data_IF_214116505230
#
_entry.id   IF_214116505230
#
_cell.length_a   1.000
_cell.length_b   1.000
_cell.length_c   1.000
_cell.angle_alpha   90.00
_cell.angle_beta   90.00
_cell.angle_gamma   90.00
#
_symmetry.space_group_name_H-M   'P 1'
#
loop_
_entity.id
_entity.type
_entity.pdbx_description
1 polymer ?
#
# COMPACT_ATOMS: atom_id res chain seq x y z
N UNK A 1 1.10 32.87 9.48
CA UNK A 1 -0.14 32.76 10.45
C UNK A 1 -0.48 31.59 10.65
N UNK A 2 -0.43 31.18 11.43
CA UNK A 2 -0.46 29.44 11.86
C UNK A 2 -2.19 28.88 11.94
N UNK A 3 -2.31 27.56 11.09
CA UNK A 3 -3.42 27.95 10.98
C UNK A 3 -4.15 27.24 12.30
N UNK A 4 -5.06 27.59 12.70
CA UNK A 4 -5.59 26.94 14.42
C UNK A 4 -5.82 25.71 14.47
N UNK A 5 -6.24 25.21 15.74
CA UNK A 5 -6.56 23.51 15.91
C UNK A 5 -7.93 23.40 15.26
N UNK A 6 -9.08 24.54 15.89
CA UNK A 6 -9.96 24.27 15.07
C UNK A 6 -10.52 24.34 13.23
N UNK A 7 -9.80 24.41 12.69
CA UNK A 7 -9.51 24.85 11.11
C UNK A 7 -8.79 23.54 10.67
N UNK A 8 -7.61 22.72 11.21
CA UNK A 8 -6.85 22.08 10.58
C UNK A 8 -7.70 20.76 11.37
N UNK A 9 -8.84 20.48 12.50
CA UNK A 9 -9.34 19.54 12.99
C UNK A 9 -10.78 19.36 11.84
N UNK A 10 -11.26 20.47 11.16
CA UNK A 10 -12.25 20.99 10.45
C UNK A 10 -11.72 20.27 8.66
N UNK A 11 -10.21 20.90 8.43
CA UNK A 11 -9.79 20.56 7.30
C UNK A 11 -9.55 18.91 7.25
N UNK A 12 -9.23 18.72 8.42
CA UNK A 12 -8.65 17.52 8.37
C UNK A 12 -9.96 16.00 8.54
N UNK A 13 -11.10 16.89 9.35
CA UNK A 13 -12.49 15.94 8.40
C UNK A 13 -12.96 15.82 7.45
N UNK A 14 -13.05 17.28 6.79
CA UNK A 14 -13.08 17.64 5.28
C UNK A 14 -12.37 16.43 4.16
N UNK A 15 -11.33 16.09 4.99
CA UNK A 15 -10.22 15.38 3.85
C UNK A 15 -10.51 14.25 4.06
N UNK A 16 -10.77 13.62 5.29
CA UNK A 16 -11.15 12.37 5.75
C UNK A 16 -12.50 11.76 4.93
N UNK A 17 -13.53 12.55 4.69
CA UNK A 17 -14.53 12.16 4.91
C UNK A 17 -13.97 12.28 3.30
N UNK A 18 -13.59 13.03 2.60
CA UNK A 18 -14.11 12.57 1.11
C UNK A 18 -12.53 12.01 0.52
N UNK A 19 -11.65 11.50 0.76
CA UNK A 19 -11.11 10.06 0.79
C UNK A 19 -11.72 8.71 1.06
N UNK A 20 -12.49 8.35 2.13
CA UNK A 20 -13.74 7.52 2.28
C UNK A 20 -14.41 7.52 1.08
N UNK A 21 -15.15 8.50 1.30
CA UNK A 21 -16.15 8.86 -0.01
C UNK A 21 -15.72 8.44 -1.38
N UNK A 22 -14.60 9.50 -1.57
CA UNK A 22 -14.06 8.98 -3.34
C UNK A 22 -13.11 7.40 -3.33
N UNK A 23 -12.73 6.82 -2.15
CA UNK A 23 -12.27 5.26 -2.11
C UNK A 23 -13.66 4.46 -2.47
N UNK A 24 -14.46 4.34 -1.83
CA UNK A 24 -15.46 3.31 -1.99
C UNK A 24 -16.28 3.99 -3.54
N UNK A 25 -16.40 4.84 -3.93
CA UNK A 25 -16.77 5.40 -5.38
C UNK A 25 -15.61 4.64 -6.62
N UNK A 26 -14.26 4.92 -6.02
CA UNK A 26 -13.11 4.03 -6.90
C UNK A 26 -13.62 2.82 -6.88
N UNK A 27 -13.52 2.25 -5.76
CA UNK A 27 -13.46 0.58 -5.54
C UNK A 27 -14.66 0.43 -6.48
N UNK A 28 -16.13 0.29 -6.63
CA UNK A 28 -16.94 0.33 -7.18
C UNK A 28 -16.99 0.38 -9.01
N UNK A 29 -16.00 1.74 -9.34
CA UNK A 29 -15.95 1.69 -10.87
C UNK A 29 -14.79 0.83 -11.34
N UNK A 30 -13.98 0.74 -10.47
CA UNK A 30 -12.75 -0.58 -10.83
C UNK A 30 -13.69 -1.54 -10.78
N UNK A 31 -14.20 -2.08 -10.33
CA UNK A 31 -14.86 -3.65 -10.41
C UNK A 31 -15.62 -3.43 -12.16
N UNK A 32 -16.58 -2.41 -11.93
CA UNK A 32 -17.01 -1.99 -13.59
C UNK A 32 -15.91 -2.26 -14.34
N UNK A 33 -14.84 -1.25 -14.31
CA UNK A 33 -14.03 -1.71 -15.17
C UNK A 33 -13.31 -2.77 -15.43
N UNK A 34 -13.13 -3.83 -14.40
CA UNK A 34 -12.82 -4.91 -14.42
C UNK A 34 -13.83 -6.02 -15.37
N UNK A 35 -15.06 -5.98 -15.02
CA UNK A 35 -16.10 -6.91 -15.45
C UNK A 35 -16.22 -6.29 -16.70
N UNK A 36 -16.31 -4.89 -17.23
CA UNK A 36 -16.32 -4.63 -18.29
C UNK A 36 -15.38 -4.84 -19.56
N UNK A 37 -14.29 -4.77 -19.39
CA UNK A 37 -12.95 -4.39 -20.23
C UNK A 37 -12.43 -6.01 -20.15
N UNK A 38 -12.81 -7.32 -19.10
CA UNK A 38 -12.49 -8.59 -19.09
C UNK A 38 -10.91 -8.37 -18.43
N UNK A 39 -10.54 -7.25 -18.02
CA UNK A 39 -9.25 -7.16 -17.14
C UNK A 39 -8.64 -8.42 -15.89
N UNK A 40 -10.03 -8.30 -15.57
CA UNK A 40 -9.80 -9.33 -14.26
C UNK A 40 -10.09 -8.65 -12.97
N UNK A 41 -10.23 -9.08 -11.49
CA UNK A 41 -10.68 -7.94 -10.83
C UNK A 41 -8.72 -8.33 -9.81
N UNK A 42 -8.04 -8.97 -10.28
CA UNK A 42 -6.91 -8.93 -9.83
C UNK A 42 -6.14 -8.20 -10.14
N UNK A 43 -5.92 -8.01 -11.76
CA UNK A 43 -4.90 -6.68 -12.40
C UNK A 43 -5.17 -5.56 -12.22
N UNK A 44 -7.07 -5.00 -12.05
CA UNK A 44 -7.14 -3.66 -11.74
C UNK A 44 -6.80 -3.37 -10.18
N UNK A 45 -7.00 -4.75 -9.16
CA UNK A 45 -7.01 -4.42 -8.00
C UNK A 45 -5.40 -3.91 -8.05
N UNK A 46 -4.63 -4.74 -8.30
CA UNK A 46 -3.25 -5.17 -8.35
C UNK A 46 -2.53 -3.53 -9.06
N UNK A 47 -2.61 -2.97 -9.89
CA UNK A 47 -2.64 -1.76 -10.40
C UNK A 47 -3.53 -0.52 -10.49
N UNK A 48 -4.49 -0.76 -11.14
CA UNK A 48 -5.50 0.29 -11.13
C UNK A 48 -5.46 0.97 -10.03
N UNK A 49 -6.52 0.18 -9.13
CA UNK A 49 -6.88 0.53 -7.81
C UNK A 49 -5.39 0.74 -6.86
N UNK A 50 -4.87 0.35 -6.89
CA UNK A 50 -3.88 0.21 -5.56
C UNK A 50 -2.85 1.12 -6.23
N UNK A 51 -2.64 1.37 -7.87
CA UNK A 51 -2.13 2.96 -8.13
C UNK A 51 -2.65 4.35 -7.86
N UNK A 52 -3.93 4.26 -8.00
CA UNK A 52 -4.96 5.26 -7.67
C UNK A 52 -4.88 5.56 -6.09
N UNK A 53 -4.83 4.97 -5.20
CA UNK A 53 -4.87 4.90 -4.05
C UNK A 53 -3.61 5.79 -3.47
N UNK A 54 -2.33 5.13 -4.20
CA UNK A 54 -1.23 5.06 -4.00
C UNK A 54 -0.40 6.74 -4.40
N UNK A 55 -1.27 7.45 -5.28
CA UNK A 55 -0.81 8.31 -5.73
C UNK A 55 0.19 9.02 -4.56
N UNK A 56 -0.86 9.87 -3.53
CA UNK A 56 -0.52 10.95 -2.21
C UNK A 56 0.55 10.19 -2.19
N UNK A 57 1.10 9.04 -1.57
CA UNK A 57 2.51 8.42 -1.32
C UNK A 57 3.69 8.43 -2.33
N UNK A 58 3.98 8.24 -3.57
CA UNK A 58 4.04 8.56 -4.36
C UNK A 58 4.71 10.27 -4.54
N UNK A 59 3.53 11.23 -4.76
CA UNK A 59 4.00 12.51 -3.93
C UNK A 59 5.15 12.98 -2.86
N UNK A 60 4.41 12.34 -1.77
CA UNK A 60 5.44 12.45 -0.58
C UNK A 60 6.50 11.93 -0.37
N UNK A 61 6.67 10.79 -0.94
CA UNK A 61 8.02 9.90 -1.43
C UNK A 61 9.16 10.96 -1.99
N UNK A 62 8.55 11.45 -2.98
CA UNK A 62 9.51 12.46 -4.03
C UNK A 62 9.33 14.12 -3.34
N UNK A 63 8.70 14.22 -2.82
CA UNK A 63 9.44 15.59 -1.95
C UNK A 63 10.07 15.24 -0.70
N UNK A 64 10.09 14.00 0.20
CA UNK A 64 10.97 13.62 1.09
C UNK A 64 12.43 13.31 0.39
N UNK A 65 12.37 13.06 -0.76
CA UNK A 65 13.38 12.61 -1.39
C UNK A 65 14.06 13.79 -2.01
N UNK A 66 13.53 15.01 -2.67
CA UNK A 66 13.75 16.19 -2.74
C UNK A 66 14.77 17.29 -1.79
N UNK A 67 14.20 16.98 -0.91
CA UNK A 67 14.75 17.27 0.79
C UNK A 67 15.65 16.74 1.06
N UNK A 68 16.16 15.66 0.66
CA UNK A 68 17.35 15.29 1.32
C UNK A 68 17.30 13.81 2.22
N UNK A 69 16.09 13.74 2.30
CA UNK A 69 15.45 12.88 3.75
C UNK A 69 15.16 11.44 3.07
N UNK A 70 16.20 10.94 3.00
CA UNK A 70 16.20 8.78 3.21
C UNK A 70 15.39 8.40 3.64
N UNK A 71 15.41 8.53 4.92
CA UNK A 71 14.62 8.13 6.11
C UNK A 71 12.82 8.64 5.87
N UNK A 72 12.28 9.31 5.75
CA UNK A 72 11.13 10.04 5.72
C UNK A 72 10.57 9.14 4.54
N UNK A 73 11.48 9.16 3.25
CA UNK A 73 11.00 8.06 2.11
C UNK A 73 10.73 7.03 1.91
N UNK A 74 11.67 6.43 2.67
CA UNK A 74 11.81 4.72 2.75
C UNK A 74 11.03 4.31 4.07
N UNK A 75 11.11 5.11 5.27
CA UNK A 75 10.24 4.75 6.68
C UNK A 75 8.96 4.83 5.77
N UNK A 76 8.56 5.64 5.14
CA UNK A 76 7.07 6.06 5.17
C UNK A 76 6.64 4.74 4.12
N UNK A 77 7.58 4.53 3.43
CA UNK A 77 6.97 3.34 2.36
C UNK A 77 6.94 1.80 3.14
N UNK A 78 8.07 1.55 3.85
CA UNK A 78 8.46 0.63 4.65
C UNK A 78 7.32 1.01 5.78
N UNK A 79 6.70 1.51 6.18
CA UNK A 79 5.79 1.34 7.44
C UNK A 79 4.65 1.05 6.90
N UNK A 80 3.87 1.75 5.55
CA UNK A 80 2.69 2.05 5.23
C UNK A 80 2.80 -0.01 4.74
N UNK A 81 3.31 -0.34 3.99
CA UNK A 81 3.64 -1.60 3.66
C UNK A 81 3.63 -2.61 4.68
N UNK A 82 4.50 -2.03 5.98
CA UNK A 82 3.62 -3.26 7.04
C UNK A 82 2.10 -3.10 7.79
N UNK A 83 2.28 -1.97 7.73
CA UNK A 83 0.53 -1.30 8.30
C UNK A 83 -0.47 -2.48 7.00
N UNK A 84 -0.14 -1.97 6.08
CA UNK A 84 -1.30 -2.65 5.26
C UNK A 84 -0.85 -4.54 5.26
N UNK A 85 -0.20 -5.14 5.48
CA UNK A 85 -0.48 -5.99 5.93
C UNK A 85 -0.91 -6.96 6.76
N UNK A 86 -1.30 -6.01 7.84
CA UNK A 86 -1.88 -6.08 9.18
C UNK A 86 -3.21 -5.66 9.04
N UNK A 87 -3.53 -4.71 8.07
CA UNK A 87 -4.85 -4.40 7.79
C UNK A 87 -5.47 -5.32 6.96
N UNK A 88 -4.62 -6.33 5.85
CA UNK A 88 -5.12 -7.26 5.53
C UNK A 88 -5.84 -8.45 5.74
N UNK A 89 -4.71 -8.43 7.26
CA UNK A 89 -4.91 -9.68 8.06
C UNK A 89 -5.94 -9.26 8.52
N UNK A 90 -6.17 -8.53 9.47
CA UNK A 90 -7.79 -8.18 10.02
C UNK A 90 -8.97 -8.31 9.13
N UNK A 91 -9.28 -8.08 8.21
CA UNK A 91 -10.08 -7.44 6.66
C UNK A 91 -9.90 -9.40 6.19
N UNK A 92 -9.04 -9.99 6.33
CA UNK A 92 -9.52 -11.34 6.03
C UNK A 92 -10.02 -11.98 7.12
N UNK A 93 -9.60 -11.60 8.45
CA UNK A 93 -10.53 -12.80 9.55
C UNK A 93 -11.74 -12.13 9.93
N UNK A 94 -12.43 -10.82 9.14
CA UNK A 94 -13.58 -9.89 9.51
C UNK A 94 -14.45 -10.64 8.35
N UNK A 95 -13.81 -10.88 6.83
CA UNK A 95 -14.59 -11.27 5.61
C UNK A 95 -14.05 -12.77 5.26
N UNK A 96 -12.80 -13.41 5.50
CA UNK A 96 -12.36 -13.95 4.53
C UNK A 96 -12.73 -15.50 5.39
N UNK A 97 -14.29 -16.04 4.90
CA UNK A 97 -14.20 -17.65 5.53
C UNK A 97 -13.26 -18.06 4.33
N UNK A 98 -13.73 -19.82 4.69
CA UNK A 98 -12.99 -20.93 4.32
C UNK A 98 -12.82 -20.51 2.94
N UNK A 99 -14.05 -20.41 1.92
CA UNK A 99 -14.44 -20.66 0.87
C UNK A 99 -13.62 -19.29 -0.22
N UNK A 100 -13.82 -18.39 0.59
CA UNK A 100 -12.96 -16.93 -0.27
C UNK A 100 -11.19 -17.31 -0.16
N UNK A 101 -10.48 -18.05 0.76
CA UNK A 101 -9.22 -18.37 0.51
C UNK A 101 -9.08 -19.74 -0.54
N UNK A 102 -10.03 -20.56 -0.84
CA UNK A 102 -9.93 -21.52 -1.12
C UNK A 102 -9.90 -21.47 -3.24
N UNK A 103 -10.72 -20.11 -3.19
CA UNK A 103 -11.24 -19.63 -4.56
C UNK A 103 -10.15 -18.95 -5.16
N UNK A 104 -9.31 -18.26 -3.96
CA UNK A 104 -8.85 -16.98 -4.12
C UNK A 104 -7.29 -17.29 -4.20
N UNK A 105 -6.45 -18.14 -3.60
CA UNK A 105 -5.02 -18.33 -2.91
C UNK A 105 -4.51 -18.44 -4.31
N UNK A 106 -4.22 -18.83 -4.95
CA UNK A 106 -3.49 -19.44 -6.32
C UNK A 106 -3.33 -18.62 -7.18
N UNK A 107 -3.93 -17.29 -7.37
CA UNK A 107 -3.70 -16.49 -8.21
C UNK A 107 -3.50 -15.08 -7.68
N UNK A 108 -4.00 -15.14 -6.13
CA UNK A 108 -3.23 -14.09 -5.45
C UNK A 108 -1.24 -14.23 -5.15
N UNK A 109 -1.33 -15.54 -5.45
CA UNK A 109 0.27 -15.59 -4.56
C UNK A 109 1.14 -14.96 -5.84
N UNK A 110 0.77 -14.90 -7.33
CA UNK A 110 1.73 -14.47 -7.68
C UNK A 110 1.81 -12.76 -7.52
N UNK A 111 1.06 -12.10 -6.92
CA UNK A 111 0.85 -10.78 -6.75
C UNK A 111 1.55 -10.39 -5.12
N UNK A 112 1.35 -11.42 -4.58
CA UNK A 112 1.70 -11.34 -3.24
C UNK A 112 3.76 -11.26 -3.60
N UNK A 113 3.72 -12.78 -4.49
CA UNK A 113 5.32 -12.82 -4.39
C UNK A 113 5.82 -11.45 -5.39
N UNK A 114 5.29 -11.02 -5.95
CA UNK A 114 5.68 -9.52 -6.36
C UNK A 114 5.96 -8.30 -5.63
N UNK A 115 5.26 -8.12 -4.28
CA UNK A 115 5.33 -7.38 -3.78
C UNK A 115 6.43 -7.78 -2.18
N UNK A 116 6.83 -8.71 -2.20
CA UNK A 116 7.28 -9.51 -1.46
C UNK A 116 9.43 -9.68 -1.76
N UNK A 117 8.79 -9.61 -3.23
CA UNK A 117 10.13 -9.37 -3.76
C UNK A 117 10.80 -7.81 -4.22
N UNK A 118 9.85 -7.42 -4.72
CA UNK A 118 10.38 -5.76 -4.56
C UNK A 118 10.57 -5.31 -3.10
N UNK A 119 9.98 -5.76 -2.00
CA UNK A 119 10.24 -5.45 -0.81
C UNK A 119 11.51 -5.78 -0.32
N UNK A 120 11.90 -6.70 -0.19
CA UNK A 120 13.02 -7.55 -0.34
C UNK A 120 14.15 -7.04 -1.04
N UNK A 121 13.77 -6.54 -2.30
CA UNK A 121 15.31 -5.63 -3.17
C UNK A 121 15.34 -4.30 -2.46
N UNK A 122 14.64 -3.72 -2.21
CA UNK A 122 14.75 -2.62 -1.61
C UNK A 122 15.07 -2.59 -0.14
N UNK A 123 15.02 -3.56 0.36
CA UNK A 123 15.43 -3.61 1.77
C UNK A 123 17.11 -4.17 1.68
N UNK A 124 17.53 -4.59 0.58
CA UNK A 124 18.53 -5.48 0.18
C UNK A 124 19.37 -4.26 -0.53
N UNK A 125 19.13 -3.17 -0.84
CA UNK A 125 20.14 -2.16 -1.58
C UNK A 125 19.95 -1.47 -0.12
N UNK A 126 19.25 -0.90 0.71
CA UNK A 126 19.36 -0.15 2.04
C UNK A 126 20.20 -1.39 2.90
N UNK A 127 20.18 -2.21 2.97
CA UNK A 127 21.11 -2.86 3.88
C UNK A 127 22.53 -2.58 3.41
N UNK A 128 22.49 -3.22 2.31
CA UNK A 128 23.77 -2.79 1.39
C UNK A 128 24.98 -1.86 1.39
N UNK A 129 23.73 -0.50 1.95
CA UNK A 129 24.10 0.76 1.35
C UNK A 129 24.66 0.94 -0.21
N UNK A 130 23.70 0.35 -1.09
CA UNK A 130 24.04 0.30 -2.37
C UNK A 130 23.88 2.06 -2.88
N UNK A 131 25.50 2.70 -3.26
CA UNK A 131 25.52 3.62 -3.55
C UNK A 131 26.35 3.66 -5.17
N UNK A 132 25.64 2.97 -5.82
CA UNK A 132 25.80 3.28 -7.13
C UNK A 132 24.77 3.65 -8.21
N UNK A 133 25.78 4.36 -8.87
CA UNK A 133 25.10 5.63 -9.73
C UNK A 133 26.28 5.34 -11.19
N UNK A 134 25.23 5.96 -12.17
CA UNK A 134 25.62 6.11 -13.59
C UNK A 134 24.79 7.51 -13.86
N UNK A 135 25.62 8.28 -14.80
CA UNK A 135 25.29 9.23 -15.64
C UNK A 135 24.47 10.13 -14.14
N UNK A 136 25.08 10.11 -13.42
CA UNK A 136 24.15 10.61 -11.87
C UNK A 136 22.74 10.17 -11.24
N UNK A 137 22.52 9.16 -12.05
CA UNK A 137 21.16 8.46 -11.80
C UNK A 137 21.46 6.74 -11.05
N UNK A 138 20.65 6.84 -9.86
CA UNK A 138 20.93 5.73 -8.53
C UNK A 138 19.85 4.84 -9.16
N UNK A 139 21.08 3.77 -9.15
CA UNK A 139 20.82 2.63 -10.09
C UNK A 139 19.68 1.85 -9.61
N UNK A 140 20.15 1.47 -8.11
CA UNK A 140 18.92 0.79 -7.26
C UNK A 140 17.56 1.07 -7.62
N UNK A 141 17.52 2.41 -7.65
CA UNK A 141 16.16 2.76 -8.36
C UNK A 141 15.52 2.70 -9.57
N UNK A 142 15.93 2.79 -10.50
CA UNK A 142 16.39 1.98 -11.91
C UNK A 142 15.88 0.43 -11.54
N UNK A 143 16.75 0.09 -11.16
CA UNK A 143 16.26 -1.75 -10.97
C UNK A 143 15.01 -1.91 -10.15
N UNK A 144 14.61 -1.51 -9.24
CA UNK A 144 13.09 -1.13 -8.73
C UNK A 144 12.11 -1.05 -9.22
N UNK A 145 12.43 0.19 -10.40
CA UNK A 145 11.31 0.64 -10.91
C UNK A 145 11.09 -0.57 -12.14
N UNK A 146 12.27 -0.90 -13.37
CA UNK A 146 12.12 -1.43 -14.40
C UNK A 146 12.06 -2.98 -13.71
N UNK A 147 12.06 -3.45 -12.31
CA UNK A 147 11.58 -4.98 -12.14
C UNK A 147 9.76 -4.66 -11.75
N UNK A 148 9.30 -3.51 -11.23
CA UNK A 148 8.23 -3.50 -11.24
C UNK A 148 7.37 -3.60 -12.59
N UNK A 149 7.74 -3.03 -13.33
CA UNK A 149 7.20 -2.71 -14.65
C UNK A 149 7.20 -4.53 -15.71
N UNK A 150 8.43 -4.61 -14.69
CA UNK A 150 8.50 -6.09 -15.81
C UNK A 150 6.91 -7.24 -14.99
N UNK A 151 7.66 -7.10 -13.76
CA UNK A 151 6.20 -7.94 -12.79
C UNK A 151 5.30 -7.97 -13.05
N UNK A 152 4.90 -6.41 -13.27
CA UNK A 152 3.24 -6.04 -13.36
C UNK A 152 3.00 -6.45 -15.04
N UNK A 153 4.03 -6.41 -16.06
CA UNK A 153 3.41 -7.12 -17.06
C UNK A 153 3.10 -8.35 -17.30
N UNK A 154 4.09 -9.45 -16.47
CA UNK A 154 3.90 -10.68 -16.39
C UNK A 154 2.39 -10.77 -15.86
N UNK A 155 2.24 -10.20 -14.32
CA UNK A 155 0.64 -10.48 -13.90
C UNK A 155 -0.11 -10.07 -14.80
N UNK A 156 -0.32 -9.08 -15.68
CA UNK A 156 -0.93 -8.89 -16.62
C UNK A 156 -1.05 -9.81 -17.39
N UNK A 157 -0.46 -10.24 -18.28
CA UNK A 157 -0.07 -12.25 -18.87
C UNK A 157 -1.26 -12.76 -17.90
N UNK A 158 -1.00 -13.18 -16.86
CA UNK A 158 -1.81 -14.36 -16.22
C UNK A 158 -3.28 -13.70 -16.11
N UNK A 159 -3.78 -12.73 -15.84
CA UNK A 159 -4.90 -12.13 -15.20
C UNK A 159 -5.31 -12.71 -16.85
N UNK A 160 -5.28 -12.16 -17.95
CA UNK A 160 -5.90 -11.87 -19.30
C UNK A 160 -6.62 -13.39 -19.57
N UNK A 161 -5.63 -14.81 -18.82
CA UNK A 161 -6.06 -16.16 -19.49
C UNK A 161 -7.45 -16.64 -18.19
N UNK A 162 -7.95 -15.78 -17.81
CA UNK A 162 -8.83 -16.20 -16.04
C UNK A 162 -9.68 -15.73 -17.04
N UNK A 163 -10.97 -16.44 -17.55
CA UNK A 163 -12.46 -15.42 -17.80
C UNK A 163 -12.98 -16.60 -16.11
N UNK A 164 -12.99 -15.88 -15.74
CA UNK A 164 -14.23 -15.50 -14.41
C UNK A 164 -15.56 -15.77 -15.46
N UNK A 165 -16.13 -17.39 -15.41
CA UNK A 165 -17.56 -17.42 -14.86
C UNK A 165 -18.19 -16.98 -14.05
N UNK A 166 -18.69 -16.04 -14.27
CA UNK A 166 -19.39 -15.04 -12.95
C UNK A 166 -20.76 -14.81 -13.63
N UNK A 167 -21.73 -15.86 -13.31
CA UNK A 167 -23.04 -15.66 -13.63
C UNK A 167 -23.52 -14.04 -13.24
N UNK A 168 -22.91 -12.88 -13.22
CA UNK A 168 -22.51 -11.93 -12.57
C UNK A 168 -23.77 -10.98 -13.49
N UNK A 169 -24.83 -10.30 -12.51
CA UNK A 169 -25.94 -9.37 -13.19
C UNK A 169 -25.33 -8.25 -14.13
N UNK A 170 -25.57 -8.33 -15.40
CA UNK A 170 -24.67 -7.27 -15.89
C UNK A 170 -24.42 -5.83 -15.27
N UNK A 171 -23.38 -5.20 -15.27
CA UNK A 171 -22.82 -3.86 -14.44
C UNK A 171 -23.79 -2.84 -15.13
N UNK A 172 -24.70 -2.33 -13.88
CA UNK A 172 -25.43 -1.28 -13.70
C UNK A 172 -25.02 -0.52 -14.47
N UNK A 173 -23.68 0.35 -14.26
CA UNK A 173 -23.02 1.54 -15.23
C UNK A 173 -22.61 1.15 -16.41
N UNK A 174 -22.38 2.01 -17.15
CA UNK A 174 -21.67 2.04 -18.94
C UNK A 174 -19.86 2.18 -18.27
N UNK A 175 -19.51 1.80 -19.16
CA UNK A 175 -17.75 1.36 -19.04
C UNK A 175 -17.08 3.60 -18.92
N UNK A 176 -18.15 4.33 -19.77
CA UNK A 176 -17.67 5.65 -19.96
C UNK A 176 -18.15 5.97 -18.47
N UNK A 177 -19.04 5.76 -17.85
CA UNK A 177 -19.31 6.15 -16.68
C UNK A 177 -18.41 5.84 -15.67
N UNK A 178 -17.91 4.70 -15.82
CA UNK A 178 -16.99 3.76 -14.72
C UNK A 178 -15.61 4.74 -14.70
N UNK A 179 -15.29 5.30 -15.95
CA UNK A 179 -13.74 5.93 -15.94
C UNK A 179 -13.93 7.18 -15.13
N UNK A 180 -14.65 7.59 -15.84
CA UNK A 180 -14.91 8.85 -15.16
C UNK A 180 -14.95 8.95 -13.74
N UNK A 181 -16.12 8.34 -13.40
CA UNK A 181 -15.60 8.20 -11.69
C UNK A 181 -15.01 7.71 -11.06
N UNK A 182 -13.66 6.79 -11.77
CA UNK A 182 -12.55 6.29 -11.68
C UNK A 182 -11.67 7.54 -11.45
N UNK A 183 -11.44 8.29 -12.38
CA UNK A 183 -10.42 9.47 -12.69
C UNK A 183 -10.84 10.80 -11.37
N UNK A 184 -12.16 10.96 -11.68
CA UNK A 184 -12.70 11.83 -10.57
C UNK A 184 -11.83 11.58 -9.17
N UNK A 185 -12.76 10.34 -8.82
CA UNK A 185 -12.32 9.72 -7.37
C UNK A 185 -10.74 10.15 -7.27
N UNK A 186 -10.20 9.11 -7.97
CA UNK A 186 -8.58 8.91 -7.98
C UNK A 186 -7.75 10.62 -8.00
N UNK A 187 -8.15 11.62 -8.46
CA UNK A 187 -8.10 13.02 -8.56
C UNK A 187 -7.94 13.74 -6.79
N UNK A 188 -9.54 13.17 -6.46
CA UNK A 188 -10.06 13.73 -5.20
C UNK A 188 -9.46 13.33 -3.71
N UNK A 189 -8.79 11.70 -4.04
CA UNK A 189 -7.68 10.98 -3.29
C UNK A 189 -6.16 11.93 -3.41
N UNK A 190 -5.75 12.11 -4.05
CA UNK A 190 -4.79 12.74 -4.73
C UNK A 190 -4.41 14.06 -4.32
N UNK A 191 -5.52 14.92 -3.83
CA UNK A 191 -5.64 16.04 -3.57
C UNK A 191 -5.74 16.06 -1.74
N UNK A 192 -6.68 15.10 -1.48
CA UNK A 192 -7.49 15.34 -0.45
C UNK A 192 -6.22 14.27 0.72
N UNK A 193 -5.35 13.47 0.09
CA UNK A 193 -4.33 12.54 0.26
C UNK A 193 -3.50 13.17 1.05
N UNK A 194 -2.85 14.36 0.61
CA UNK A 194 -1.27 14.97 1.25
C UNK A 194 -2.10 15.99 2.33
N UNK A 195 -3.28 17.00 2.22
CA UNK A 195 -4.22 17.60 2.57
C UNK A 195 -4.45 16.83 4.23
N UNK A 196 -5.13 15.17 4.40
CA UNK A 196 -4.68 14.85 5.07
C UNK A 196 -3.67 14.71 5.94
N UNK A 197 -2.76 14.18 5.49
CA UNK A 197 -1.44 13.96 5.97
C UNK A 197 -0.92 15.20 6.65
N UNK A 198 -1.33 16.72 5.90
CA UNK A 198 -0.57 17.90 6.55
C UNK A 198 -1.42 18.48 8.09
N UNK A 199 -2.73 18.24 7.98
CA UNK A 199 -3.71 18.73 9.23
C UNK A 199 -3.24 17.64 9.58
N UNK A 200 -3.36 16.68 9.92
CA UNK A 200 -2.93 15.70 10.97
C UNK A 200 -1.61 15.64 12.16
N UNK A 201 -0.87 15.76 11.44
CA UNK A 201 0.64 16.45 11.54
C UNK A 201 0.52 17.87 12.31
N UNK A 202 -0.28 18.95 11.77
CA UNK A 202 -1.01 19.88 12.29
C UNK A 202 -1.34 20.14 13.88
N UNK A 203 -2.32 19.19 13.55
CA UNK A 203 -3.15 18.85 14.73
C UNK A 203 -2.53 18.12 16.09
N UNK A 204 -1.16 16.87 15.77
CA UNK A 204 -0.16 16.21 16.37
C UNK A 204 0.65 17.67 16.98
N UNK A 205 1.35 18.76 16.24
CA UNK A 205 2.15 19.35 16.61
C UNK A 205 1.24 20.58 17.66
N UNK A 206 0.07 20.73 17.58
CA UNK A 206 -0.82 21.99 18.44
C UNK A 206 -1.03 21.01 19.47
N UNK A 207 -1.63 19.44 19.61
CA UNK A 207 -2.27 19.31 20.90
C UNK A 207 -1.01 18.63 21.52
N UNK A 208 0.68 18.68 21.30
CA UNK A 208 1.56 18.02 21.95
C UNK A 208 1.74 16.89 21.82
N UNK A 209 1.07 15.66 20.81
CA UNK A 209 1.02 14.32 20.50
C UNK A 209 2.31 14.18 19.49
N UNK A 210 2.75 15.27 18.56
CA UNK A 210 3.00 15.09 17.37
C UNK A 210 4.45 14.79 17.74
N UNK A 211 5.53 14.88 19.04
CA UNK A 211 6.94 14.93 19.22
C UNK A 211 6.65 13.34 20.03
N UNK A 212 5.80 12.29 19.90
CA UNK A 212 5.64 11.04 20.36
C UNK A 212 5.02 9.96 19.40
N UNK A 213 5.77 9.31 19.70
CA UNK A 213 5.74 8.30 18.45
C UNK A 213 3.93 7.34 18.86
N UNK A 214 2.91 7.90 19.11
CA UNK A 214 1.55 7.99 19.00
C UNK A 214 1.15 8.72 17.63
N UNK A 215 1.95 10.21 17.91
CA UNK A 215 1.47 11.22 16.67
C UNK A 215 1.81 10.28 15.60
N UNK A 216 3.15 9.71 15.10
CA UNK A 216 3.66 9.19 14.08
C UNK A 216 2.84 7.88 13.78
N UNK A 217 2.58 7.01 14.59
CA UNK A 217 1.27 6.31 14.62
C UNK A 217 -0.16 6.54 13.97
N UNK A 218 -0.57 7.50 14.79
CA UNK A 218 -1.95 8.14 13.86
C UNK A 218 -1.51 8.53 12.60
N UNK A 219 -0.67 9.20 12.27
CA UNK A 219 0.15 9.79 10.74
C UNK A 219 -0.22 8.47 10.07
N UNK A 220 1.13 7.55 10.40
CA UNK A 220 0.61 6.40 9.61
C UNK A 220 -0.87 5.82 8.75
N UNK A 221 -1.83 5.54 10.12
CA UNK A 221 -2.86 5.18 10.15
C UNK A 221 -4.01 6.14 9.58
N UNK A 222 -3.50 7.99 8.88
CA UNK A 222 -4.79 8.02 8.33
C UNK A 222 -3.82 8.33 7.00
N UNK A 223 -2.89 8.01 6.99
CA UNK A 223 -2.40 8.53 5.14
C UNK A 223 -2.73 6.90 4.63
N UNK A 224 -2.73 5.88 5.14
CA UNK A 224 -3.50 4.27 4.81
C UNK A 224 -4.55 4.31 4.84
N UNK A 225 -5.60 5.45 5.22
CA UNK A 225 -6.83 5.26 5.29
C UNK A 225 -7.61 4.67 3.67
N UNK A 226 -7.15 5.78 2.46
CA UNK A 226 -7.85 5.15 1.16
C UNK A 226 -7.41 3.59 0.74
N UNK A 227 -6.49 3.36 0.96
CA UNK A 227 -5.94 1.67 1.38
C UNK A 227 -6.68 0.86 1.73
N UNK A 228 -7.56 1.50 2.88
CA UNK A 228 -8.19 0.27 3.75
C UNK A 228 -9.54 0.84 3.73
N UNK A 229 -9.81 1.47 3.03
CA UNK A 229 -11.67 1.57 2.82
C UNK A 229 -11.52 1.32 1.72
N UNK A 230 -10.59 0.99 -0.01
CA UNK A 230 -10.81 0.43 -1.16
C UNK A 230 -10.91 -0.57 -0.85
N UNK A 231 -10.14 -1.26 -0.21
CA UNK A 231 -10.13 -2.78 0.53
C UNK A 231 -11.27 -3.45 1.41
N UNK A 232 -11.52 -2.82 2.21
CA UNK A 232 -12.61 -2.95 2.82
C UNK A 232 -13.97 -2.77 1.82
N UNK A 233 -13.84 -2.21 1.21
CA UNK A 233 -15.40 -1.59 -0.07
C UNK A 233 -15.20 -2.85 -0.54
N UNK A 234 -13.66 -3.13 -1.50
CA UNK A 234 -13.61 -4.96 -2.82
C UNK A 234 -14.42 -5.80 -1.57
N UNK A 235 -14.12 -6.46 -0.10
CA UNK A 235 -14.79 -7.41 0.50
C UNK A 235 -16.16 -6.84 0.51
N UNK A 236 -16.90 -5.79 0.79
CA UNK A 236 -18.34 -5.52 0.86
C UNK A 236 -19.17 -6.15 -0.45
N UNK A 237 -18.37 -5.44 -1.54
CA UNK A 237 -18.83 -5.47 -2.56
C UNK A 237 -18.67 -7.30 -3.50
N UNK A 238 -18.23 -7.74 -2.57
CA UNK A 238 -17.76 -9.76 -3.08
C UNK A 238 -16.60 -9.40 -3.91
N UNK A 239 -15.87 -8.63 -3.91
CA UNK A 239 -14.47 -8.90 -4.60
C UNK A 239 -13.32 -9.17 -3.96
N UNK A 240 -13.04 -10.33 -3.52
CA UNK A 240 -11.86 -10.30 -2.82
C UNK A 240 -10.99 -10.58 -3.28
N UNK A 241 -11.28 -11.05 -4.46
CA UNK A 241 -10.01 -10.88 -5.38
C UNK A 241 -9.47 -9.17 -5.82
N UNK A 242 -10.10 -8.94 -5.92
CA UNK A 242 -9.96 -7.35 -5.94
C UNK A 242 -9.54 -6.52 -4.92
N UNK A 243 -9.80 -7.24 -3.38
CA UNK A 243 -9.33 -6.43 -1.93
C UNK A 243 -8.07 -7.14 -1.71
N UNK A 244 -7.57 -8.60 -2.08
CA UNK A 244 -6.40 -9.12 -2.18
C UNK A 244 -5.29 -8.44 -2.99
N UNK A 245 -5.67 -8.66 -4.02
CA UNK A 245 -4.91 -7.45 -4.94
C UNK A 245 -4.29 -6.19 -4.81
N UNK A 246 -5.51 -5.49 -4.63
CA UNK A 246 -5.12 -3.95 -3.95
C UNK A 246 -4.25 -4.25 -3.21
N UNK A 247 -4.23 -5.04 -1.62
CA UNK A 247 -3.06 -4.66 -0.65
C UNK A 247 -1.76 -4.88 -1.15
N UNK A 248 -1.51 -6.00 -2.01
CA UNK A 248 -0.37 -6.57 -2.36
C UNK A 248 0.24 -5.62 -3.50
N UNK A 249 -0.56 -4.82 -4.79
CA UNK A 249 -0.58 -4.21 -5.35
C UNK A 249 -0.03 -2.75 -4.88
N UNK A 250 -0.73 -1.86 -3.96
CA UNK A 250 -0.33 -0.91 -2.73
C UNK A 250 1.32 -1.06 -2.63
N UNK A 251 1.89 -2.04 -2.02
CA UNK A 251 2.67 -2.35 -1.34
C UNK A 251 3.57 -2.63 -2.63
N UNK A 252 3.32 -3.69 -3.45
CA UNK A 252 4.81 -3.22 -4.75
C UNK A 252 4.89 -1.70 -5.04
N UNK A 253 3.57 -1.00 -5.27
CA UNK A 253 3.79 0.09 -6.21
C UNK A 253 4.44 1.42 -4.95
N UNK A 254 4.22 0.86 -3.63
CA UNK A 254 4.95 1.62 -2.97
C UNK A 254 6.56 1.70 -2.85
N UNK A 255 6.50 0.29 -2.93
CA UNK A 255 8.19 0.23 -3.11
C UNK A 255 8.55 0.53 -5.14
N UNK A 256 8.11 0.88 -5.90
CA UNK A 256 7.86 1.33 -7.08
C UNK A 256 8.05 3.04 -7.12
N UNK A 257 7.50 3.30 -5.81
CA UNK A 257 7.31 4.69 -5.87
C UNK A 257 8.21 5.35 -5.11
N UNK A 258 9.06 4.70 -4.45
CA UNK A 258 10.89 4.65 -3.53
C UNK A 258 11.47 4.43 -4.32
N UNK A 259 11.44 3.66 -5.63
CA UNK A 259 12.50 3.37 -6.67
C UNK A 259 12.23 4.61 -7.52
N UNK A 260 11.21 5.22 -7.88
CA UNK A 260 10.84 6.52 -8.56
C UNK A 260 11.24 7.82 -7.56
N UNK A 261 11.27 7.87 -6.49
CA UNK A 261 11.62 9.05 -5.29
C UNK A 261 13.44 8.88 -5.49
N UNK A 262 14.19 7.51 -5.63
CA UNK A 262 15.65 8.09 -5.32
C UNK A 262 16.07 8.79 -6.75
N UNK A 263 14.82 8.46 -7.49
CA UNK A 263 15.79 9.43 -8.87
C UNK A 263 15.94 11.15 -8.59
N UNK A 264 15.29 11.65 -7.44
CA UNK A 264 15.05 12.73 -7.28
C UNK A 264 16.14 13.25 -5.93
N UNK A 265 16.37 12.04 -5.24
CA UNK A 265 17.25 12.47 -4.34
C UNK A 265 18.87 12.58 -4.32
N UNK A 266 18.78 13.95 -3.90
CA UNK A 266 20.08 15.02 -4.14
C UNK A 266 21.37 14.00 -3.87
N UNK A 267 22.32 13.81 -4.23
CA UNK A 267 24.02 13.21 -3.96
C UNK A 267 23.93 12.27 -3.70
N UNK A 268 23.66 11.35 -4.77
CA UNK A 268 23.98 9.89 -4.81
C UNK A 268 22.68 8.50 -4.67
N UNK A 269 22.94 7.74 -4.18
CA UNK A 269 21.40 6.83 -4.35
C UNK A 269 21.01 7.29 -2.29
N UNK A 270 19.62 7.06 -2.75
CA UNK A 270 18.78 7.73 -1.30
C UNK A 270 18.71 6.15 -0.25
N UNK A 271 19.33 4.65 -1.30
CA UNK A 271 19.55 3.96 -0.50
C UNK A 271 20.88 3.74 0.29
N UNK A 272 21.65 4.35 -0.41
CA UNK A 272 23.03 4.36 0.90
C UNK A 272 22.50 5.04 1.89
N UNK A 273 21.99 5.93 2.18
CA UNK A 273 21.61 6.73 3.30
C UNK A 273 20.58 6.75 4.23
N UNK A 274 19.66 5.62 3.63
CA UNK A 274 18.45 5.17 4.46
C UNK A 274 19.57 4.42 5.71
N UNK A 275 18.97 5.06 7.27
CA UNK A 275 18.89 4.42 8.81
C UNK A 275 18.39 3.12 8.78
N UNK A 276 19.06 2.45 10.04
CA UNK A 276 18.55 1.44 10.48
C UNK A 276 17.49 0.90 11.02
N UNK A 277 16.72 2.38 11.75
CA UNK A 277 15.50 2.17 11.56
C UNK A 277 14.74 1.65 10.44
N UNK A 278 14.56 2.74 9.44
CA UNK A 278 14.00 2.48 8.19
C UNK A 278 14.24 0.78 7.62
N UNK A 279 15.48 0.82 7.81
CA UNK A 279 15.68 -0.97 7.51
C UNK A 279 14.95 -1.54 7.78
N UNK A 280 15.33 -1.51 9.35
CA UNK A 280 14.01 -2.38 10.37
C UNK A 280 12.67 -2.55 9.80
N UNK A 281 12.02 -1.50 9.77
CA UNK A 281 11.01 -1.22 9.09
C UNK A 281 10.27 -2.37 7.70
N UNK A 282 11.67 -2.21 6.63
CA UNK A 282 11.59 -2.61 5.86
C UNK A 282 11.76 -4.43 5.76
N UNK A 283 12.42 -4.73 6.61
CA UNK A 283 13.03 -5.99 7.20
C UNK A 283 11.82 -6.69 7.95
N UNK A 284 10.68 -5.76 8.73
CA UNK A 284 9.43 -6.36 8.95
C UNK A 284 7.93 -6.35 8.06
N UNK A 285 8.21 -5.56 7.26
CA UNK A 285 7.75 -5.87 5.84
C UNK A 285 7.65 -6.82 4.90
N UNK A 286 9.01 -7.11 4.43
CA UNK A 286 9.69 -8.14 4.02
C UNK A 286 8.58 -9.85 4.94
N UNK A 287 8.67 -9.78 6.03
CA UNK A 287 8.41 -10.79 6.54
C UNK A 287 6.93 -11.08 6.92
N UNK A 288 5.97 -9.74 6.94
CA UNK A 288 4.86 -9.85 6.89
C UNK A 288 4.44 -10.45 5.49
N UNK A 289 4.96 -9.56 4.51
CA UNK A 289 4.43 -10.01 2.94
C UNK A 289 5.37 -11.44 2.73
N UNK A 290 6.04 -12.13 3.24
CA UNK A 290 6.46 -13.64 3.44
C UNK A 290 5.49 -14.66 3.76
N UNK A 291 4.89 -13.96 5.37
CA UNK A 291 4.01 -14.84 6.29
C UNK A 291 2.89 -14.89 5.37
N UNK A 292 2.03 -13.79 4.72
CA UNK A 292 0.79 -13.62 3.80
C UNK A 292 0.99 -14.49 2.85
N UNK A 293 2.13 -13.79 1.98
CA UNK A 293 2.32 -15.20 0.48
C UNK A 293 2.29 -16.94 1.33
N UNK A 294 2.92 -17.02 2.16
CA UNK A 294 3.27 -18.08 2.58
C UNK A 294 1.88 -18.88 2.61
N UNK A 295 0.46 -17.97 2.95
CA UNK A 295 -0.39 -18.40 3.50
C UNK A 295 -1.62 -18.56 2.64
N UNK A 296 -1.26 -17.22 1.65
CA UNK A 296 -2.25 -17.89 0.27
C UNK A 296 -1.80 -19.38 -0.43
N UNK A 297 -0.35 -19.53 -0.40
CA UNK A 297 0.08 -20.88 -1.03
C UNK A 297 0.03 -22.01 -0.48
N UNK A 298 -0.27 -21.72 0.85
CA UNK A 298 -0.75 -23.32 1.68
C UNK A 298 -2.10 -23.31 1.85
N UNK A 299 -3.25 -22.39 0.88
CA UNK A 299 -4.62 -22.28 1.21
C UNK A 299 -5.48 -22.73 2.39
N UNK A 300 -4.68 -22.66 3.66
CA UNK A 300 -5.36 -23.04 4.57
C UNK A 300 -6.17 -21.62 5.87
N UNK A 301 -7.23 -21.63 5.60
CA UNK A 301 -7.85 -20.82 6.58
C UNK A 301 -7.49 -20.32 7.47
N UNK A 302 -7.39 -18.83 7.97
CA UNK A 302 -7.31 -18.40 9.17
C UNK A 302 -7.33 -18.93 10.76
N UNK A 303 -8.15 -20.18 11.09
CA UNK A 303 -9.28 -20.28 11.56
C UNK A 303 -8.58 -21.21 12.76
N UNK A 304 -7.85 -21.76 13.08
CA UNK A 304 -7.15 -21.94 13.84
C UNK A 304 -5.49 -21.50 14.89
N UNK A 305 -5.44 -21.13 15.88
CA UNK A 305 -4.55 -20.32 16.25
C UNK A 305 -3.36 -21.74 16.39
N UNK A 306 -2.47 -21.93 15.54
CA UNK A 306 -1.34 -22.56 15.31
C UNK A 306 -0.13 -21.99 15.20
N UNK A 307 1.10 -22.08 16.11
CA UNK A 307 2.37 -21.68 15.78
C UNK A 307 2.61 -21.59 14.27
N UNK A 308 2.10 -22.80 13.86
CA UNK A 308 2.79 -23.34 12.14
C UNK A 308 2.11 -22.18 11.07
N UNK A 309 0.75 -21.99 11.58
CA UNK A 309 -0.37 -21.12 10.25
C UNK A 309 -0.36 -19.32 11.07
N UNK A 310 -0.10 -18.43 9.92
CA UNK A 310 -0.05 -16.96 10.33
C UNK A 310 -1.72 -16.64 10.63
N UNK A 311 -1.90 -15.66 12.02
CA UNK A 311 -2.91 -15.64 12.21
C UNK A 311 -2.76 -14.33 12.29
N UNK A 312 -4.17 -13.58 12.26
CA UNK A 312 -4.25 -11.95 12.56
C UNK A 312 -3.62 -11.61 13.71
N UNK A 313 -3.53 -11.77 14.86
CA UNK A 313 -3.67 -11.78 15.86
C UNK A 313 -1.82 -11.46 15.92
N UNK A 314 -1.00 -12.20 15.42
CA UNK A 314 0.54 -12.35 15.02
C UNK A 314 0.54 -11.32 14.16
N UNK A 315 0.26 -11.09 13.23
CA UNK A 315 0.46 -10.19 12.22
C UNK A 315 0.24 -8.76 12.92
N UNK A 316 -0.65 -8.59 13.59
CA UNK A 316 -0.90 -7.25 14.09
C UNK A 316 0.67 -7.03 15.31
N UNK A 317 0.87 -8.07 16.75
CA UNK A 317 1.52 -8.47 16.67
C UNK A 317 3.29 -8.01 16.72
N UNK A 318 3.41 -8.67 15.06
CA UNK A 318 4.69 -8.44 14.29
C UNK A 318 4.78 -6.85 13.77
N UNK A 319 3.61 -6.30 13.11
CA UNK A 319 3.49 -4.76 13.32
C UNK A 319 3.77 -4.08 14.33
N UNK A 320 3.27 -4.30 15.53
CA UNK A 320 3.34 -3.41 17.12
C UNK A 320 5.00 -3.78 17.44
N UNK A 321 5.70 -4.84 17.46
CA UNK A 321 7.15 -5.10 17.54
C UNK A 321 7.67 -4.44 16.68
N UNK A 322 7.91 -4.35 15.46
CA UNK A 322 8.23 -3.43 14.33
C UNK A 322 8.21 -2.59 14.51
N UNK A 323 6.78 -1.70 14.84
CA UNK A 323 7.11 -0.38 15.44
C UNK A 323 7.93 -0.13 16.39
N UNK A 324 8.03 -0.84 17.61
CA UNK A 324 8.62 -0.75 18.93
C UNK A 324 10.08 -0.36 18.43
N UNK A 325 10.67 -1.65 18.08
CA UNK A 325 12.36 -1.46 17.17
C UNK A 325 12.04 -0.58 16.13
N UNK A 326 11.83 0.40 15.78
CA UNK A 326 12.26 0.96 14.75
C UNK A 326 11.77 2.20 15.30
N UNK A 327 11.53 2.85 16.69
CA UNK A 327 10.97 3.82 17.44
C UNK A 327 12.36 3.49 18.14
N UNK A 328 13.09 2.58 19.18
CA UNK A 328 14.10 2.19 19.98
C UNK A 328 15.70 2.63 18.60
N UNK A 329 15.04 2.24 17.65
CA UNK A 329 16.39 2.50 17.12
C UNK A 329 16.60 4.16 16.18
N UNK A 330 15.09 4.79 15.94
CA UNK A 330 15.20 5.94 15.77
C UNK A 330 15.44 7.04 17.47
N UNK A 331 15.16 6.58 18.41
CA UNK A 331 15.74 7.26 19.62
C UNK A 331 17.40 7.17 20.04
#
# INVERSE_FOLDING_TARGET
MGVSLSIAIGLFSLASVSVVVAAIFLTTAADIIASRMGLGRLWVGSLLLAGATSLPELATAIAAALAGSADLAAGNMFGANMLNMSDLAILLALFGGRQVFQQVASQQALVAATAFALTALAALFAISKADVTLLEVAIPGVVIVGTYVVLSGVLRQFSIGIEEESDEEEPSHSLRWAWVVFAFCASAIFVAGPLLAITAARIAELTGIGASFIGVLALALVTTLPELTTTFTAFRIGAPDMAIANMYGTNSFNIAALGVASLFYPGGSLFANVSSSSISAGLFAVLLMGLGMLQLLRRRPLTNFSFTTPTPPMFVGLYILGLFIVFRLAS
#
